data_IF_405904567413
#
_entry.id   IF_405904567413
#
_cell.length_a   1.000
_cell.length_b   1.000
_cell.length_c   1.000
_cell.angle_alpha   90.00
_cell.angle_beta   90.00
_cell.angle_gamma   90.00
#
_symmetry.space_group_name_H-M   'P 1'
#
loop_
_entity.id
_entity.type
_entity.pdbx_description
1 polymer ?
#
# COMPACT_ATOMS: atom_id res chain seq x y z
N UNK A 1 -5.75 2.41 -9.11
CA UNK A 1 -5.46 2.88 -7.61
C UNK A 1 -5.49 4.08 -7.34
N UNK A 2 -5.98 4.14 -5.80
CA UNK A 2 -5.86 5.77 -5.46
C UNK A 2 -5.99 5.51 -3.12
N UNK A 3 -5.10 6.38 -2.82
CA UNK A 3 -4.93 6.55 -1.93
C UNK A 3 -6.62 6.89 -1.03
N UNK A 4 -6.83 7.82 -1.62
CA UNK A 4 -8.28 8.45 -0.64
C UNK A 4 -9.67 7.84 -1.52
N UNK A 5 -10.46 7.66 -0.64
CA UNK A 5 -11.51 7.32 -0.48
C UNK A 5 -12.54 8.60 -1.39
N UNK A 6 -12.37 9.55 -1.40
CA UNK A 6 -13.13 10.56 -1.56
C UNK A 6 -12.75 10.41 -3.57
N UNK A 7 -11.47 10.32 -3.61
CA UNK A 7 -10.75 10.46 -5.51
C UNK A 7 -11.53 9.38 -5.94
N UNK A 8 -11.52 8.51 -5.41
CA UNK A 8 -11.64 7.02 -5.85
C UNK A 8 -13.40 6.64 -6.03
N UNK A 9 -14.44 7.62 -5.40
CA UNK A 9 -15.47 7.93 -5.95
C UNK A 9 -15.91 8.72 -6.99
N UNK A 10 -14.92 10.21 -6.70
CA UNK A 10 -15.02 10.97 -8.29
C UNK A 10 -14.49 10.07 -9.44
N UNK A 11 -13.46 9.17 -9.38
CA UNK A 11 -13.16 8.19 -10.63
C UNK A 11 -14.22 7.28 -11.24
N UNK A 12 -14.82 6.66 -9.93
CA UNK A 12 -16.26 5.90 -10.04
C UNK A 12 -17.09 6.85 -11.13
N UNK A 13 -17.69 7.72 -10.56
CA UNK A 13 -18.58 8.76 -11.03
C UNK A 13 -18.14 8.57 -12.37
N UNK A 14 -17.16 9.83 -12.65
CA UNK A 14 -16.53 10.05 -14.01
C UNK A 14 -16.51 8.76 -15.22
N UNK A 15 -16.54 7.79 -14.71
CA UNK A 15 -16.45 6.40 -15.42
C UNK A 15 -17.51 6.17 -15.68
N UNK A 16 -18.72 6.38 -14.93
CA UNK A 16 -20.18 6.19 -15.17
C UNK A 16 -20.63 6.74 -16.43
N UNK A 17 -20.41 8.18 -15.95
CA UNK A 17 -20.70 9.08 -17.18
C UNK A 17 -20.11 9.62 -18.22
N UNK A 18 -19.00 8.77 -18.69
CA UNK A 18 -18.52 7.78 -19.37
C UNK A 18 -19.14 7.04 -20.53
N UNK A 19 -19.25 6.41 -19.45
CA UNK A 19 -20.57 4.71 -19.92
C UNK A 19 -21.77 5.54 -20.44
N UNK A 20 -22.01 6.00 -20.11
CA UNK A 20 -23.36 6.25 -20.54
C UNK A 20 -24.07 7.44 -21.38
N UNK A 21 -22.96 8.49 -21.68
CA UNK A 21 -22.54 9.15 -22.69
C UNK A 21 -21.99 8.36 -24.25
N UNK A 22 -21.12 7.39 -24.01
CA UNK A 22 -20.84 6.86 -25.20
C UNK A 22 -21.78 5.53 -25.64
N UNK A 23 -22.25 5.57 -24.58
CA UNK A 23 -23.83 4.44 -24.79
C UNK A 23 -24.94 4.56 -25.55
N UNK A 24 -25.39 6.17 -25.23
CA UNK A 24 -26.15 7.06 -25.33
C UNK A 24 -25.82 7.17 -26.80
N UNK A 25 -24.87 7.60 -27.11
CA UNK A 25 -24.24 7.87 -28.62
C UNK A 25 -24.30 7.10 -30.26
N UNK A 26 -23.94 5.75 -29.26
CA UNK A 26 -24.34 4.38 -29.94
C UNK A 26 -25.35 3.54 -29.89
N UNK A 27 -26.61 4.09 -29.11
CA UNK A 27 -27.92 3.08 -29.09
C UNK A 27 -27.35 1.56 -28.10
N UNK A 28 -26.13 1.34 -27.36
CA UNK A 28 -26.12 0.98 -27.00
C UNK A 28 -26.47 0.53 -24.88
N UNK A 29 -26.36 -0.62 -24.52
CA UNK A 29 -26.45 -1.16 -23.19
C UNK A 29 -25.32 -1.37 -22.63
N UNK A 30 -25.15 -1.04 -21.00
CA UNK A 30 -24.51 -1.40 -20.78
C UNK A 30 -24.45 -2.15 -19.33
N UNK A 31 -23.35 -2.71 -18.13
CA UNK A 31 -23.50 -3.13 -16.85
C UNK A 31 -22.33 -2.64 -16.18
N UNK A 32 -22.78 -1.60 -15.43
CA UNK A 32 -21.12 -1.65 -14.71
C UNK A 32 -21.16 -1.85 -13.35
N UNK A 33 -20.33 -2.83 -13.18
CA UNK A 33 -20.51 -3.58 -11.64
C UNK A 33 -18.98 -2.88 -10.75
N UNK A 34 -19.29 -2.37 -9.77
CA UNK A 34 -17.59 -1.54 -8.96
C UNK A 34 -17.65 -2.55 -7.46
N UNK A 35 -16.35 -2.79 -7.48
CA UNK A 35 -16.17 -3.47 -6.32
C UNK A 35 -14.82 -2.96 -5.31
N UNK A 36 -14.88 -2.81 -4.33
CA UNK A 36 -14.00 -2.11 -3.34
C UNK A 36 -13.11 -2.86 -2.74
N UNK A 37 -11.86 -3.74 -3.46
CA UNK A 37 -11.14 -4.75 -2.83
C UNK A 37 -10.28 -3.74 -1.41
N UNK A 38 -10.06 -2.51 -2.01
CA UNK A 38 -9.20 -1.86 -0.46
C UNK A 38 -9.46 -0.67 -0.63
N UNK A 39 -9.49 -0.27 0.77
CA UNK A 39 -10.31 0.71 0.94
C UNK A 39 -8.94 2.28 1.15
N UNK A 40 -7.87 1.74 0.86
CA UNK A 40 -6.95 2.30 0.80
C UNK A 40 -6.20 2.69 2.42
N UNK A 41 -5.10 3.03 2.45
CA UNK A 41 -4.40 2.94 3.94
C UNK A 41 -3.62 4.25 3.96
N UNK A 42 -3.67 4.99 4.94
CA UNK A 42 -3.05 6.22 5.16
C UNK A 42 -2.36 6.10 6.92
N UNK A 43 -1.11 6.12 6.74
CA UNK A 43 -0.39 6.24 8.01
C UNK A 43 0.04 7.54 8.24
N UNK A 44 0.12 8.54 9.02
CA UNK A 44 1.05 9.76 9.26
C UNK A 44 2.09 9.30 9.21
N UNK A 45 3.13 10.61 8.52
CA UNK A 45 4.54 10.02 9.32
C UNK A 45 4.29 10.32 11.00
N UNK A 46 3.66 11.52 11.52
CA UNK A 46 4.16 11.68 12.88
C UNK A 46 3.30 10.53 13.74
N UNK A 47 2.85 9.11 12.76
CA UNK A 47 2.12 8.25 13.63
C UNK A 47 3.23 7.20 14.58
N UNK A 48 3.34 7.35 16.00
CA UNK A 48 4.17 6.55 16.64
C UNK A 48 4.75 5.35 16.17
N UNK A 49 3.86 4.43 15.63
CA UNK A 49 4.18 3.47 14.66
C UNK A 49 5.23 3.48 13.41
N UNK A 50 5.43 4.54 13.18
CA UNK A 50 6.70 4.85 12.05
C UNK A 50 8.04 5.55 12.87
N UNK A 51 7.88 6.35 14.09
CA UNK A 51 9.04 6.38 14.73
C UNK A 51 9.42 5.34 15.65
N UNK A 52 8.93 4.35 15.58
CA UNK A 52 9.61 3.09 16.15
C UNK A 52 10.37 2.73 15.12
N UNK A 53 9.48 2.10 13.84
CA UNK A 53 9.97 1.64 13.04
C UNK A 53 11.47 2.21 12.34
N UNK A 54 11.88 3.58 12.24
CA UNK A 54 12.52 4.59 11.80
C UNK A 54 13.76 4.22 13.09
N UNK A 55 13.26 4.03 14.11
CA UNK A 55 14.26 3.45 15.55
C UNK A 55 15.31 3.09 15.08
N UNK A 56 14.48 1.74 15.00
CA UNK A 56 14.83 0.13 14.44
C UNK A 56 15.84 0.25 13.04
N UNK A 57 15.53 1.10 12.01
CA UNK A 57 16.33 1.19 11.18
C UNK A 57 17.89 2.44 11.55
N UNK A 58 17.32 3.12 11.72
CA UNK A 58 18.38 3.92 12.44
C UNK A 58 19.64 3.19 13.50
N UNK A 59 19.05 1.96 14.43
CA UNK A 59 19.85 1.11 15.53
C UNK A 59 20.57 0.02 14.47
N UNK A 60 19.93 0.13 13.64
CA UNK A 60 20.72 -1.32 12.39
C UNK A 60 21.78 -0.49 11.25
N UNK A 61 22.00 1.03 11.36
CA UNK A 61 22.41 1.71 10.49
C UNK A 61 22.19 1.79 9.47
N UNK A 62 20.72 1.92 9.00
CA UNK A 62 20.09 1.91 7.97
C UNK A 62 19.37 2.84 7.85
N UNK A 63 19.72 3.63 6.92
CA UNK A 63 18.82 5.12 6.41
C UNK A 63 17.43 4.93 6.66
N UNK A 64 16.02 5.41 7.05
CA UNK A 64 14.67 4.92 6.73
C UNK A 64 14.37 5.86 5.69
N UNK A 65 13.82 5.05 4.85
CA UNK A 65 13.13 6.06 3.52
C UNK A 65 11.72 5.98 3.54
N UNK A 66 10.77 6.84 4.18
CA UNK A 66 9.80 6.69 4.41
C UNK A 66 8.83 7.17 2.66
N UNK A 67 8.08 5.96 2.06
CA UNK A 67 7.71 6.19 0.39
C UNK A 67 6.18 6.14 0.36
N UNK A 68 5.43 6.94 -0.34
CA UNK A 68 4.08 6.31 -0.44
C UNK A 68 4.37 5.34 -1.59
N UNK A 69 3.19 4.08 -0.95
CA UNK A 69 3.07 2.90 -2.25
C UNK A 69 1.15 2.82 -2.70
N UNK A 70 1.19 2.65 -3.42
CA UNK A 70 -0.41 2.23 -4.48
C UNK A 70 -0.16 1.01 -4.81
N UNK A 71 0.75 -0.18 -4.14
CA UNK A 71 0.54 -1.96 -3.91
C UNK A 71 -0.45 -2.06 -2.96
N UNK A 72 -1.24 -3.31 -3.42
CA UNK A 72 -1.97 -3.51 -2.83
C UNK A 72 -1.32 -4.46 -1.47
N UNK A 73 -1.49 -4.66 -0.66
CA UNK A 73 -1.17 -5.37 0.72
C UNK A 73 -1.61 -5.32 1.77
N UNK A 74 -1.45 -6.62 2.82
CA UNK A 74 -2.03 -7.02 3.87
C UNK A 74 -2.51 -5.70 5.00
N UNK A 75 -1.50 -5.37 4.85
CA UNK A 75 -1.78 -3.92 6.01
C UNK A 75 -2.84 -2.83 5.92
N UNK A 76 -3.49 -3.22 4.46
CA UNK A 76 -4.64 -2.06 4.31
C UNK A 76 -6.03 -3.17 4.84
N UNK A 77 -5.64 -4.12 4.71
CA UNK A 77 -7.22 -4.50 5.44
C UNK A 77 -7.21 -4.79 7.12
N UNK A 78 -5.40 -4.60 7.61
CA UNK A 78 -5.82 -4.12 9.51
C UNK A 78 -5.86 -2.76 9.42
N UNK A 79 -5.89 -1.90 8.39
CA UNK A 79 -6.02 -0.42 9.23
C UNK A 79 -7.77 -0.18 8.52
N UNK A 80 -8.01 -1.35 7.45
CA UNK A 80 -9.73 -1.32 7.79
C UNK A 80 -10.16 -1.77 9.18
N UNK A 81 -9.79 -2.72 9.52
CA UNK A 81 -9.95 -2.74 10.87
C UNK A 81 -9.31 -1.98 12.14
N UNK A 82 -9.44 -0.97 12.31
CA UNK A 82 -8.83 0.02 12.86
C UNK A 82 -7.26 -0.52 13.91
N UNK A 83 -6.55 -0.78 13.22
CA UNK A 83 -5.10 -1.11 13.45
C UNK A 83 -4.40 -0.75 12.67
N UNK A 84 -3.43 -0.24 13.44
CA UNK A 84 -2.13 0.57 12.82
C UNK A 84 -1.19 -0.48 11.94
N UNK A 85 -0.80 -0.30 11.00
CA UNK A 85 0.02 -0.88 9.89
C UNK A 85 1.08 0.01 9.09
N UNK A 86 2.06 -0.65 9.13
CA UNK A 86 3.15 -0.06 8.27
C UNK A 86 3.05 -1.15 7.25
N UNK A 87 3.61 -0.92 6.21
CA UNK A 87 4.01 -1.68 5.20
C UNK A 87 5.83 -1.69 5.07
N UNK A 88 6.70 -2.63 4.98
CA UNK A 88 8.10 -2.38 4.97
C UNK A 88 8.55 -3.25 3.75
N UNK A 89 9.27 -2.59 3.09
CA UNK A 89 10.19 -2.77 1.77
C UNK A 89 10.98 -3.89 2.28
N UNK A 90 11.34 -5.26 1.75
CA UNK A 90 12.16 -6.18 1.74
C UNK A 90 13.61 -6.32 1.06
N UNK A 91 13.82 -5.13 0.08
CA UNK A 91 14.61 -4.79 -1.51
C UNK A 91 13.99 -5.80 -2.44
N UNK A 92 12.91 -6.50 -2.56
CA UNK A 92 12.77 -7.40 -3.64
C UNK A 92 12.95 -6.38 -4.95
N UNK A 93 13.45 -7.06 -6.15
CA UNK A 93 13.46 -5.71 -7.69
C UNK A 93 12.66 -6.76 -8.36
N UNK A 94 12.41 -5.97 -9.68
CA UNK A 94 11.77 -6.58 -11.03
C UNK A 94 10.09 -7.31 -10.14
N UNK A 95 9.53 -6.39 -9.66
CA UNK A 95 8.15 -6.99 -9.16
C UNK A 95 7.40 -7.39 -10.20
N UNK A 96 6.34 -8.36 -10.27
CA UNK A 96 5.76 -9.13 -11.19
C UNK A 96 5.93 -9.31 -12.59
N UNK A 97 7.56 -10.05 -12.35
CA UNK A 97 8.15 -10.25 -13.88
C UNK A 97 8.55 -11.28 -13.41
N UNK A 98 9.30 -12.50 -14.48
CA UNK A 98 10.05 -13.22 -14.67
C UNK A 98 11.25 -13.35 -13.83
N UNK A 99 11.99 -11.42 -13.79
CA UNK A 99 13.30 -11.50 -12.88
C UNK A 99 12.89 -10.94 -11.83
N UNK A 100 12.17 -11.65 -10.74
CA UNK A 100 11.30 -10.81 -9.69
C UNK A 100 12.49 -11.54 -8.79
N UNK A 101 13.39 -11.02 -8.20
CA UNK A 101 14.07 -11.63 -7.15
C UNK A 101 14.30 -10.80 -5.91
N UNK A 102 14.75 -11.30 -5.03
CA UNK A 102 15.41 -10.49 -3.63
C UNK A 102 16.80 -10.83 -3.19
N UNK A 103 17.82 -9.97 -3.20
CA UNK A 103 19.32 -10.51 -2.48
C UNK A 103 19.39 -11.23 -1.25
N UNK A 104 20.20 -11.78 -0.80
CA UNK A 104 20.26 -12.51 0.44
C UNK A 104 20.51 -11.64 1.43
N UNK A 105 21.21 -10.87 1.16
CA UNK A 105 21.85 -9.65 1.95
C UNK A 105 20.65 -8.71 2.51
N UNK A 106 19.91 -8.20 1.45
CA UNK A 106 18.56 -7.57 1.72
C UNK A 106 17.36 -8.63 2.83
N UNK A 107 17.26 -9.82 2.09
CA UNK A 107 16.53 -10.54 2.76
C UNK A 107 17.31 -10.86 4.67
N UNK A 108 18.28 -10.82 4.93
CA UNK A 108 18.89 -10.81 6.06
C UNK A 108 18.53 -9.65 6.82
N UNK A 109 18.76 -8.63 6.25
CA UNK A 109 18.62 -7.03 6.64
C UNK A 109 17.02 -7.03 6.86
N UNK A 110 15.53 -7.71 5.82
CA UNK A 110 14.72 -7.93 6.58
C UNK A 110 14.69 -8.61 7.89
N UNK A 111 14.81 -9.67 8.15
CA UNK A 111 14.90 -10.30 9.21
C UNK A 111 15.51 -9.53 10.35
N UNK A 112 16.37 -9.23 10.13
CA UNK A 112 16.97 -8.06 11.57
C UNK A 112 16.17 -7.38 11.70
N UNK A 113 15.50 -6.15 10.97
CA UNK A 113 14.39 -5.23 11.29
C UNK A 113 13.47 -5.31 12.24
N UNK A 114 12.49 -6.95 11.07
CA UNK A 114 11.81 -7.44 12.10
C UNK A 114 11.75 -8.05 13.72
N UNK A 115 12.98 -8.96 13.75
CA UNK A 115 13.89 -9.05 15.12
C UNK A 115 13.53 -7.96 16.09
N UNK A 116 14.29 -6.97 15.67
CA UNK A 116 14.11 -5.27 15.68
C UNK A 116 12.77 -4.74 16.61
N UNK A 117 12.41 -4.67 15.60
CA UNK A 117 10.64 -4.45 15.94
C UNK A 117 10.00 -5.32 16.91
N UNK A 118 10.15 -6.70 16.90
CA UNK A 118 9.29 -7.49 18.22
C UNK A 118 10.21 -7.55 19.56
N UNK A 119 11.11 -6.72 19.15
CA UNK A 119 12.36 -6.57 20.93
C UNK A 119 11.94 -5.57 21.31
N UNK A 120 11.84 -4.42 20.25
CA UNK A 120 11.95 -3.28 21.19
C UNK A 120 10.51 -2.43 21.57
N UNK A 121 9.17 -3.63 21.60
CA UNK A 121 8.13 -3.57 22.01
C UNK A 121 7.77 -3.94 23.22
N UNK A 122 8.62 -3.65 24.21
CA UNK A 122 8.56 -4.11 25.57
C UNK A 122 8.33 -3.10 26.46
#
# INVERSE_FOLDING_TARGET
RCSSAQKLESVREKLRENFERVTQSYGAQYTLRTELHSPGMQLDRAHPLVGQVCAVYEALGIEPKIARTYGGHDGVSFAAHGLAAANLGCGFAGCHSLSEHVRVEDLTRGARVALGLMTCCR
#
